data_IF_021579349618
#
_entry.id   IF_021579349618
#
_cell.length_a   1.000
_cell.length_b   1.000
_cell.length_c   1.000
_cell.angle_alpha   90.00
_cell.angle_beta   90.00
_cell.angle_gamma   90.00
#
_symmetry.space_group_name_H-M   'P 1'
#
loop_
_entity.id
_entity.type
_entity.pdbx_description
1 polymer ?
#
# COMPACT_ATOMS: atom_id res chain seq x y z
N UNK A 1 33.41 16.95 29.22
CA UNK A 1 33.19 17.72 28.18
C UNK A 1 33.44 17.95 26.73
N UNK A 2 33.18 17.86 25.77
CA UNK A 2 32.25 16.32 24.88
C UNK A 2 32.66 16.58 23.50
N UNK A 3 32.72 14.93 22.49
CA UNK A 3 31.79 15.02 21.25
C UNK A 3 30.86 14.29 21.42
N UNK A 4 29.79 15.56 21.29
CA UNK A 4 28.29 14.97 20.57
C UNK A 4 28.39 15.23 19.40
N UNK A 5 28.73 13.88 18.54
CA UNK A 5 28.85 13.93 17.18
C UNK A 5 27.53 14.20 16.64
N UNK A 6 26.74 15.07 16.37
CA UNK A 6 25.77 15.64 15.53
C UNK A 6 25.71 14.96 14.44
N UNK A 7 24.97 13.59 14.24
CA UNK A 7 24.76 13.46 13.16
C UNK A 7 24.26 14.29 12.41
N UNK A 8 24.69 14.35 10.81
CA UNK A 8 23.81 15.36 10.38
C UNK A 8 22.83 14.46 9.21
N UNK A 9 21.80 14.53 10.40
CA UNK A 9 20.65 13.58 9.06
C UNK A 9 20.23 14.54 7.99
N UNK A 10 20.91 14.14 6.93
CA UNK A 10 20.68 14.23 5.58
C UNK A 10 19.42 14.53 5.15
N UNK A 11 18.72 15.34 4.82
CA UNK A 11 17.10 15.41 4.42
C UNK A 11 16.95 14.28 3.84
N UNK A 12 16.61 13.58 3.96
CA UNK A 12 15.96 12.58 3.43
C UNK A 12 14.88 12.46 2.41
N UNK A 13 15.46 12.71 0.64
CA UNK A 13 14.07 12.78 0.07
C UNK A 13 14.04 11.49 -0.48
N UNK A 14 12.73 11.46 -0.53
CA UNK A 14 11.48 10.94 -0.97
C UNK A 14 11.69 10.85 -2.21
N UNK A 15 11.64 9.98 -3.72
CA UNK A 15 11.37 10.33 -4.73
C UNK A 15 10.05 9.34 -5.01
N UNK A 16 9.20 9.91 -5.16
CA UNK A 16 7.81 8.97 -5.69
C UNK A 16 7.88 8.09 -7.00
N UNK A 17 8.27 6.85 -7.11
CA UNK A 17 8.22 6.20 -8.69
C UNK A 17 7.16 5.56 -8.77
N UNK A 18 6.04 6.09 -9.39
CA UNK A 18 4.72 5.53 -9.77
C UNK A 18 5.27 5.25 -11.20
N UNK A 19 5.01 3.59 -11.26
CA UNK A 19 5.45 3.00 -12.60
C UNK A 19 3.97 3.21 -13.45
N UNK A 20 4.44 3.56 -14.48
CA UNK A 20 3.37 3.21 -14.81
C UNK A 20 3.02 1.83 -15.56
N UNK A 21 1.84 1.49 -15.12
CA UNK A 21 1.39 0.10 -14.93
C UNK A 21 -0.02 -0.16 -15.76
N UNK A 22 -0.18 -0.78 -16.65
CA UNK A 22 -1.71 -1.23 -17.54
C UNK A 22 -2.80 -1.30 -16.55
N UNK A 23 -3.87 -0.54 -16.79
CA UNK A 23 -4.81 -0.70 -15.97
C UNK A 23 -5.45 -2.14 -14.86
N UNK A 24 -5.05 -3.38 -16.33
CA UNK A 24 -5.67 -4.30 -15.26
C UNK A 24 -3.93 -5.06 -13.89
N UNK A 25 -3.00 -4.67 -14.45
CA UNK A 25 -2.19 -5.14 -13.72
C UNK A 25 -2.07 -4.03 -12.34
N UNK A 26 -2.41 -2.75 -12.45
CA UNK A 26 -2.57 -2.14 -11.80
C UNK A 26 -3.46 -2.59 -10.10
N UNK A 27 -4.56 -3.10 -11.14
CA UNK A 27 -5.56 -3.35 -9.93
C UNK A 27 -5.38 -4.40 -9.47
N UNK A 28 -4.62 -5.71 -9.99
CA UNK A 28 -3.66 -6.53 -9.55
C UNK A 28 -3.25 -6.49 -8.45
N UNK A 29 -2.34 -5.36 -8.54
CA UNK A 29 -1.19 -5.20 -7.77
C UNK A 29 -2.00 -4.49 -6.19
N UNK A 30 -2.68 -3.96 -6.68
CA UNK A 30 -3.71 -2.99 -5.92
C UNK A 30 -4.75 -4.34 -4.64
N UNK A 31 -5.31 -4.95 -5.44
CA UNK A 31 -6.19 -6.04 -4.84
C UNK A 31 -4.95 -7.39 -3.85
N UNK A 32 -3.86 -7.70 -4.79
CA UNK A 32 -2.77 -8.26 -3.75
C UNK A 32 -2.87 -7.65 -2.68
N UNK A 33 -2.03 -6.76 -2.68
CA UNK A 33 -1.46 -5.47 -1.62
C UNK A 33 -2.48 -5.64 -0.07
N UNK A 34 -4.22 -5.33 -1.00
CA UNK A 34 -5.17 -5.55 0.12
C UNK A 34 -5.12 -6.48 0.81
N UNK A 35 -5.04 -7.94 -0.25
CA UNK A 35 -5.73 -9.22 0.54
C UNK A 35 -4.04 -9.17 1.64
N UNK A 36 -2.88 -8.98 1.15
CA UNK A 36 -1.99 -8.92 1.91
C UNK A 36 -1.99 -8.66 3.36
N UNK A 37 -2.09 -7.30 3.32
CA UNK A 37 -2.95 -6.53 4.63
C UNK A 37 -4.03 -6.74 5.44
N UNK A 38 -4.85 -7.57 4.67
CA UNK A 38 -6.08 -7.86 5.50
C UNK A 38 -5.84 -9.03 6.26
N UNK A 39 -5.24 -10.38 5.79
CA UNK A 39 -4.28 -11.33 6.24
C UNK A 39 -3.84 -11.36 7.45
N UNK A 40 -2.81 -10.22 7.69
CA UNK A 40 -1.20 -9.66 8.39
C UNK A 40 -2.16 -9.30 9.36
N UNK A 41 -3.45 -8.25 9.06
CA UNK A 41 -4.30 -7.79 10.38
C UNK A 41 -5.32 -8.50 10.82
N UNK A 42 -5.28 -9.91 10.02
CA UNK A 42 -6.91 -10.59 11.26
C UNK A 42 -7.95 -10.11 10.91
N UNK A 43 -8.07 -9.57 9.63
CA UNK A 43 -9.45 -8.24 9.49
C UNK A 43 -10.74 -9.15 9.46
N UNK A 44 -11.61 -9.42 10.71
CA UNK A 44 -12.67 -10.40 10.93
C UNK A 44 -13.41 -10.49 9.70
N UNK A 45 -13.65 -11.19 9.24
CA UNK A 45 -14.76 -11.24 8.31
C UNK A 45 -14.78 -11.35 6.78
N UNK A 46 -13.16 -10.61 6.34
CA UNK A 46 -12.51 -10.53 5.19
C UNK A 46 -12.64 -11.72 3.81
N UNK A 47 -13.58 -11.60 2.68
CA UNK A 47 -13.00 -12.46 2.21
C UNK A 47 -12.39 -11.63 1.05
N UNK A 48 -12.31 -10.67 0.54
CA UNK A 48 -11.19 -10.15 -0.89
C UNK A 48 -11.76 -8.55 -0.75
N UNK A 49 -11.39 -8.44 -1.89
CA UNK A 49 -11.27 -6.98 -2.13
C UNK A 49 -11.32 -6.88 -3.73
N UNK A 50 -12.15 -5.66 -4.80
CA UNK A 50 -12.09 -5.70 -6.32
C UNK A 50 -11.43 -4.64 -6.56
N UNK A 51 -10.60 -3.79 -6.99
CA UNK A 51 -10.48 -2.65 -7.55
C UNK A 51 -10.87 -2.41 -8.91
N UNK A 52 -11.42 -0.73 -8.69
CA UNK A 52 -12.28 -0.96 -10.78
C UNK A 52 -11.20 0.83 -10.91
N UNK A 53 -10.44 0.41 -11.97
CA UNK A 53 -9.31 1.12 -11.96
C UNK A 53 -9.58 2.07 -12.69
N UNK A 54 -11.01 2.18 -13.84
CA UNK A 54 -11.33 3.43 -14.42
C UNK A 54 -12.33 4.61 -13.73
N UNK A 55 -12.13 3.66 -12.72
CA UNK A 55 -13.40 4.53 -11.56
C UNK A 55 -12.70 5.60 -9.95
N UNK A 56 -11.66 4.69 -9.90
CA UNK A 56 -10.68 5.03 -9.05
C UNK A 56 -10.81 4.67 -7.66
N UNK A 57 -11.99 3.54 -7.55
CA UNK A 57 -12.56 3.27 -6.42
C UNK A 57 -12.23 1.31 -6.13
N UNK A 58 -12.49 0.81 -5.05
CA UNK A 58 -12.80 -0.51 -4.60
C UNK A 58 -14.06 -0.81 -3.81
N UNK A 59 -13.64 -1.81 -3.81
CA UNK A 59 -14.58 -2.66 -3.37
C UNK A 59 -14.25 -3.50 -2.24
N UNK A 60 -14.79 -3.75 -0.86
CA UNK A 60 -14.37 -4.83 -0.05
C UNK A 60 -15.38 -5.80 0.82
N UNK A 61 -15.43 -7.05 0.21
CA UNK A 61 -16.09 -7.89 0.68
C UNK A 61 -16.18 -8.69 2.19
N UNK A 62 -17.05 -8.41 3.09
CA UNK A 62 -16.81 -8.56 4.34
C UNK A 62 -18.15 -9.72 4.64
N UNK A 63 -17.83 -10.85 5.36
CA UNK A 63 -18.77 -11.53 6.10
C UNK A 63 -18.87 -11.07 7.14
N UNK A 64 -20.38 -11.14 8.00
CA UNK A 64 -20.60 -11.17 9.71
C UNK A 64 -19.93 -12.79 9.77
#
# INVERSE_FOLDING_TARGET
>A
MPLAGKRKVGKLRFEEIVPELDPEERARRIETFINVLATANKVPGYQGCRYYPDKGYGEVFISP
#
